data_IF_291340274569
#
_entry.id   IF_291340274569
#
_cell.length_a   1.000
_cell.length_b   1.000
_cell.length_c   1.000
_cell.angle_alpha   90.00
_cell.angle_beta   90.00
_cell.angle_gamma   90.00
#
_symmetry.space_group_name_H-M   'P 1'
#
loop_
_entity.id
_entity.type
_entity.pdbx_description
1 polymer ?
#
# COMPACT_ATOMS: atom_id res chain seq x y z
N UNK A 1 8.35 16.79 -14.42
CA UNK A 1 7.28 16.22 -13.62
C UNK A 1 7.45 15.72 -11.96
N UNK A 2 7.65 16.49 -11.28
CA UNK A 2 8.06 16.45 -9.89
C UNK A 2 6.28 15.90 -9.25
N UNK A 3 6.48 15.33 -8.09
CA UNK A 3 5.24 14.14 -7.18
C UNK A 3 5.30 14.53 -5.84
N UNK A 4 4.43 15.46 -5.55
CA UNK A 4 4.42 15.10 -3.44
C UNK A 4 3.15 15.01 -2.98
N UNK A 5 3.48 14.34 -1.87
CA UNK A 5 2.31 14.21 -1.13
C UNK A 5 2.39 15.25 0.19
N UNK A 6 1.85 15.99 0.37
CA UNK A 6 1.37 17.05 1.71
C UNK A 6 0.63 16.53 2.32
N UNK A 7 0.54 16.36 3.40
CA UNK A 7 -0.55 16.01 4.49
C UNK A 7 -1.22 17.60 5.48
N UNK A 8 -2.40 17.84 5.29
CA UNK A 8 -2.63 18.64 6.34
C UNK A 8 -2.26 18.83 7.68
N UNK A 9 -2.07 17.69 8.09
CA UNK A 9 -1.98 18.11 9.45
C UNK A 9 -0.84 16.58 9.64
N UNK A 10 0.49 17.30 10.77
CA UNK A 10 1.38 16.69 11.22
C UNK A 10 0.98 15.80 12.56
N UNK A 11 0.33 14.90 12.11
CA UNK A 11 -0.58 14.08 13.21
C UNK A 11 0.42 13.22 13.49
N UNK A 12 1.30 12.70 14.93
CA UNK A 12 2.01 11.94 15.08
C UNK A 12 1.39 10.78 14.78
N UNK A 13 0.53 9.96 14.92
CA UNK A 13 -0.32 9.06 14.75
C UNK A 13 -1.65 9.31 14.63
N UNK A 14 -2.23 8.23 13.49
CA UNK A 14 -3.70 8.06 12.77
C UNK A 14 -4.94 7.11 13.46
N UNK A 15 -5.81 6.89 13.76
CA UNK A 15 -6.39 5.88 14.54
C UNK A 15 -7.46 5.00 13.36
N UNK A 16 -8.51 4.17 13.62
CA UNK A 16 -9.30 3.94 12.93
C UNK A 16 -10.48 5.24 13.10
N UNK A 17 -10.47 6.14 13.68
CA UNK A 17 -11.84 6.80 13.42
C UNK A 17 -11.36 8.33 12.33
N UNK A 18 -9.85 8.41 12.43
CA UNK A 18 -8.92 9.44 12.02
C UNK A 18 -9.07 9.65 10.39
N UNK A 19 -9.21 10.67 9.68
CA UNK A 19 -9.25 11.01 8.22
C UNK A 19 -7.71 11.16 7.49
N UNK A 20 -6.99 10.51 7.03
CA UNK A 20 -5.94 11.02 6.38
C UNK A 20 -6.17 12.30 5.25
N UNK A 21 -5.70 13.61 5.00
CA UNK A 21 -6.57 14.24 5.09
C UNK A 21 -4.51 14.72 4.16
N UNK A 22 -4.87 15.56 2.57
CA UNK A 22 -3.66 16.36 2.31
C UNK A 22 -3.93 16.93 0.53
N UNK A 23 -2.89 16.74 0.07
CA UNK A 23 -2.60 17.14 -0.97
C UNK A 23 -2.00 16.73 -1.82
N UNK A 24 -1.67 16.24 -3.29
CA UNK A 24 -0.68 15.93 -4.43
C UNK A 24 -0.60 17.09 -4.78
N UNK A 25 0.26 17.25 -5.02
CA UNK A 25 0.88 18.42 -5.47
C UNK A 25 1.94 17.66 -6.68
N UNK A 26 1.83 18.29 -8.18
CA UNK A 26 1.97 18.37 -9.39
C UNK A 26 2.82 19.47 -9.38
N UNK A 27 4.40 19.68 -9.84
CA UNK A 27 4.77 20.40 -10.36
C UNK A 27 5.89 20.23 -11.64
N UNK A 28 5.76 20.69 -12.82
CA UNK A 28 6.14 20.63 -14.03
C UNK A 28 6.40 22.50 -14.80
N UNK A 29 7.52 22.29 -15.23
CA UNK A 29 8.14 23.24 -16.49
C UNK A 29 7.50 23.23 -17.78
N UNK A 30 6.40 22.00 -18.04
CA UNK A 30 6.13 21.57 -19.40
C UNK A 30 4.65 21.07 -18.92
N UNK A 31 3.66 21.28 -20.01
CA UNK A 31 2.31 21.12 -19.73
C UNK A 31 2.23 19.61 -19.88
N UNK A 32 1.12 19.24 -19.11
CA UNK A 32 1.06 17.71 -18.20
C UNK A 32 -0.24 17.66 -18.89
N UNK A 33 -0.19 16.28 -19.82
CA UNK A 33 -1.76 15.49 -19.95
C UNK A 33 -1.94 14.75 -19.31
N UNK A 34 -2.61 14.88 -18.26
CA UNK A 34 -3.18 14.05 -16.61
C UNK A 34 -4.41 13.06 -17.39
N UNK A 35 -4.50 12.39 -16.97
CA UNK A 35 -5.39 10.94 -17.16
C UNK A 35 -6.40 11.12 -15.79
N UNK A 36 -5.48 10.41 -14.86
CA UNK A 36 -6.23 10.43 -14.16
C UNK A 36 -4.69 10.35 -12.55
N UNK A 37 -5.46 10.65 -11.30
CA UNK A 37 -4.73 10.49 -10.14
C UNK A 37 -5.55 10.48 -8.92
N UNK A 38 -4.98 8.96 -8.79
CA UNK A 38 -5.17 7.90 -7.04
C UNK A 38 -4.44 7.93 -6.06
N UNK A 39 -5.17 8.43 -4.96
CA UNK A 39 -4.28 8.02 -3.62
C UNK A 39 -4.68 6.73 -3.44
N UNK A 40 -3.48 5.95 -2.71
CA UNK A 40 -3.83 4.41 -2.12
C UNK A 40 -3.33 4.60 -0.47
N UNK A 41 -3.95 4.25 -0.02
CA UNK A 41 -3.63 4.00 1.57
C UNK A 41 -3.55 2.19 1.51
N UNK A 42 -2.56 1.62 2.00
CA UNK A 42 -2.01 0.83 2.38
C UNK A 42 -1.30 0.25 3.74
N UNK A 43 -1.82 -1.22 4.18
CA UNK A 43 -0.90 -1.44 5.62
C UNK A 43 -0.16 -2.58 5.11
N UNK A 44 1.05 -2.71 5.34
CA UNK A 44 1.61 -4.23 5.05
C UNK A 44 2.64 -4.61 7.12
N UNK A 45 2.15 -5.91 6.70
CA UNK A 45 3.25 -6.18 7.40
C UNK A 45 3.92 -7.02 7.14
N UNK A 46 5.11 -7.29 7.54
CA UNK A 46 6.33 -7.68 7.28
C UNK A 46 7.07 -8.33 8.09
N UNK A 47 7.62 -9.76 8.02
CA UNK A 47 8.53 -10.84 8.75
C UNK A 47 9.69 -11.03 7.62
N UNK A 48 10.51 -10.46 8.90
CA UNK A 48 12.16 -10.65 8.27
C UNK A 48 12.78 -12.09 9.28
N UNK A 49 12.74 -13.61 8.45
CA UNK A 49 13.54 -14.69 9.10
C UNK A 49 14.62 -14.75 8.86
N UNK A 50 15.69 -14.84 10.01
CA UNK A 50 17.03 -15.21 9.53
C UNK A 50 16.93 -16.78 9.63
N UNK A 51 17.36 -17.38 8.15
CA UNK A 51 17.73 -18.84 7.61
C UNK A 51 18.98 -19.37 8.72
N UNK A 52 19.12 -18.91 10.32
CA UNK A 52 20.68 -19.30 10.95
C UNK A 52 20.31 -20.33 11.58
N UNK A 53 19.35 -20.98 11.63
CA UNK A 53 19.34 -22.34 12.04
C UNK A 53 17.88 -23.67 11.75
N UNK A 54 18.36 -24.16 9.92
CA UNK A 54 17.52 -25.69 9.98
C UNK A 54 18.26 -26.61 9.88
N UNK A 55 18.13 -27.15 10.97
CA UNK A 55 18.90 -28.36 11.57
C UNK A 55 17.94 -29.21 11.52
N UNK A 56 17.30 -29.47 10.35
CA UNK A 56 16.38 -30.74 9.97
C UNK A 56 15.95 -31.05 9.09
N UNK A 57 17.32 -32.27 8.11
CA UNK A 57 16.92 -32.55 7.10
C UNK A 57 15.60 -33.47 6.79
N UNK A 58 14.93 -32.79 5.92
CA UNK A 58 14.06 -34.56 4.58
C UNK A 58 13.90 -33.46 3.56
N UNK A 59 14.88 -34.30 2.85
CA UNK A 59 14.62 -34.05 1.03
C UNK A 59 13.65 -32.98 0.73
N UNK A 60 14.02 -31.70 0.08
CA UNK A 60 13.74 -30.88 -1.17
C UNK A 60 15.00 -30.57 -1.77
N UNK A 61 14.57 -30.48 -3.07
CA UNK A 61 15.33 -30.33 -4.52
C UNK A 61 16.26 -29.31 -4.34
N UNK A 62 17.68 -29.65 -4.79
CA UNK A 62 19.02 -29.04 -5.24
C UNK A 62 18.81 -28.64 -6.28
N UNK A 63 18.39 -27.02 -6.14
CA UNK A 63 18.84 -25.70 -7.01
C UNK A 63 19.35 -24.72 -6.05
N UNK A 64 20.63 -23.88 -6.48
CA UNK A 64 20.87 -23.06 -6.13
C UNK A 64 21.34 -23.20 -4.80
N UNK A 65 22.39 -23.61 -4.36
CA UNK A 65 23.64 -23.34 -3.34
C UNK A 65 24.76 -22.65 -3.82
N UNK A 66 23.98 -21.07 -4.41
CA UNK A 66 25.07 -20.01 -4.49
C UNK A 66 24.83 -18.72 -4.00
N UNK A 67 24.03 -18.54 -2.82
CA UNK A 67 23.74 -17.23 -2.30
C UNK A 67 23.71 -16.89 -1.24
N UNK A 68 22.97 -18.15 0.23
CA UNK A 68 22.41 -17.90 1.15
C UNK A 68 22.97 -17.33 2.13
N UNK A 69 22.60 -15.97 2.16
CA UNK A 69 22.42 -15.37 3.54
C UNK A 69 21.51 -14.49 3.25
N UNK A 70 20.24 -14.90 2.40
CA UNK A 70 19.10 -14.25 2.19
C UNK A 70 18.08 -14.21 3.17
N UNK A 71 18.34 -12.97 3.99
CA UNK A 71 16.73 -12.97 4.46
C UNK A 71 15.46 -12.97 3.89
N UNK A 72 14.97 -14.43 4.91
CA UNK A 72 13.44 -14.67 3.64
C UNK A 72 12.76 -12.81 4.44
N UNK A 73 12.38 -12.25 3.42
CA UNK A 73 11.40 -11.21 3.91
C UNK A 73 9.87 -11.57 3.34
N UNK A 74 8.91 -11.68 4.25
CA UNK A 74 7.29 -12.02 3.81
C UNK A 74 6.59 -11.18 3.92
N UNK A 75 6.53 -10.13 3.56
CA UNK A 75 5.52 -9.27 3.73
C UNK A 75 3.66 -9.67 3.27
N UNK A 76 3.22 -8.81 4.12
CA UNK A 76 1.37 -9.31 3.80
C UNK A 76 0.97 -8.08 3.91
N UNK A 77 -0.08 -8.23 3.01
CA UNK A 77 -1.12 -6.78 2.79
C UNK A 77 -2.00 -6.79 4.22
N UNK A 78 -2.18 -5.93 4.72
CA UNK A 78 -3.41 -5.88 5.80
C UNK A 78 -4.88 -5.54 5.01
N UNK A 79 -4.47 -4.23 4.26
CA UNK A 79 -5.22 -3.66 3.48
C UNK A 79 -4.94 -2.75 2.11
N UNK A 80 -5.84 -2.39 1.42
CA UNK A 80 -5.68 -1.70 0.75
C UNK A 80 -6.80 -0.57 -0.33
N UNK A 81 -7.14 0.58 0.34
CA UNK A 81 -8.13 1.76 -0.32
C UNK A 81 -7.10 2.63 -1.07
N UNK A 82 -8.13 2.74 -2.41
CA UNK A 82 -7.76 3.64 -3.49
C UNK A 82 -8.97 4.40 -3.51
N UNK A 83 -8.38 5.70 -3.86
CA UNK A 83 -9.82 6.88 -3.85
C UNK A 83 -8.98 7.78 -5.42
N UNK A 84 -9.95 7.60 -6.79
CA UNK A 84 -9.26 8.58 -7.55
C UNK A 84 -9.81 9.89 -7.27
N UNK A 85 -8.99 11.27 -7.10
CA UNK A 85 -9.08 12.33 -6.82
C UNK A 85 -8.96 13.27 -8.16
N UNK A 86 -8.50 12.92 -9.02
CA UNK A 86 -8.48 13.13 -10.55
C UNK A 86 -9.14 12.77 -11.58
N UNK A 87 -9.53 12.55 -12.59
CA UNK A 87 -10.94 12.99 -12.68
C UNK A 87 -11.71 13.09 -11.60
N UNK A 88 -12.65 13.86 -10.65
CA UNK A 88 -13.55 13.57 -10.12
C UNK A 88 -14.65 12.45 -10.03
N UNK A 89 -15.19 11.42 -9.46
CA UNK A 89 -15.76 10.51 -10.12
C UNK A 89 -17.09 10.96 -10.09
N UNK A 90 -17.51 12.20 -9.51
CA UNK A 90 -18.90 12.88 -9.56
C UNK A 90 -18.67 13.74 -10.80
N UNK A 91 -17.52 14.03 -11.37
CA UNK A 91 -17.23 14.90 -13.08
C UNK A 91 -16.84 13.73 -13.88
N UNK A 92 -16.34 12.67 -13.94
CA UNK A 92 -16.05 11.82 -14.94
C UNK A 92 -16.63 11.84 -16.37
N UNK A 93 -18.26 12.13 -15.81
CA UNK A 93 -18.56 12.53 -17.08
C UNK A 93 -19.05 13.63 -18.03
N UNK A 94 -18.33 14.33 -17.34
CA UNK A 94 -18.02 15.71 -18.08
C UNK A 94 -16.68 16.45 -18.91
N UNK A 95 -16.13 15.07 -18.85
CA UNK A 95 -14.52 15.37 -19.96
C UNK A 95 -14.80 14.40 -20.92
N UNK A 96 -14.82 14.77 -22.04
CA UNK A 96 -14.95 14.50 -23.61
C UNK A 96 -14.04 13.23 -23.90
N UNK A 97 -12.56 13.59 -23.13
CA UNK A 97 -11.07 13.60 -23.58
C UNK A 97 -10.87 12.34 -22.46
N UNK A 98 -9.87 11.74 -22.71
CA UNK A 98 -9.63 10.52 -21.39
C UNK A 98 -8.27 11.35 -21.04
N UNK A 99 -8.07 12.53 -20.57
CA UNK A 99 -6.88 13.23 -20.36
C UNK A 99 -7.22 14.40 -20.49
N UNK A 100 -7.02 15.52 -19.25
CA UNK A 100 -6.91 16.72 -19.31
C UNK A 100 -5.70 17.06 -19.24
N UNK A 101 -5.27 18.60 -20.43
CA UNK A 101 -3.88 18.90 -20.44
C UNK A 101 -4.19 20.08 -19.30
N UNK A 102 -2.81 20.50 -18.59
CA UNK A 102 -2.49 21.36 -17.15
C UNK A 102 -1.67 22.09 -18.37
N UNK A 103 -1.20 23.68 -17.80
CA UNK A 103 -0.65 24.48 -17.80
C UNK A 103 0.90 24.15 -17.54
N UNK A 104 2.05 24.73 -17.88
CA UNK A 104 2.94 24.38 -16.74
C UNK A 104 2.76 25.51 -15.42
N UNK A 105 3.62 25.13 -14.14
CA UNK A 105 3.42 25.35 -13.16
C UNK A 105 3.31 24.27 -11.94
N UNK A 106 2.78 24.80 -11.05
CA UNK A 106 2.49 23.68 -9.50
C UNK A 106 1.04 23.58 -9.39
N UNK A 107 0.18 22.41 -9.55
CA UNK A 107 -1.40 22.34 -9.53
C UNK A 107 -1.43 21.07 -8.11
N UNK A 108 -2.12 21.28 -7.42
CA UNK A 108 -2.69 20.90 -6.26
C UNK A 108 -4.00 20.13 -6.26
N UNK A 109 -4.16 19.35 -5.71
CA UNK A 109 -5.18 17.93 -5.84
C UNK A 109 -5.56 17.59 -4.80
N UNK A 110 -6.77 18.25 -4.12
CA UNK A 110 -6.94 17.47 -2.31
C UNK A 110 -7.35 16.02 -2.32
N UNK A 111 -7.56 15.29 -1.09
CA UNK A 111 -7.40 13.96 -1.22
C UNK A 111 -7.83 13.77 -0.02
N UNK A 112 -8.57 12.31 0.91
CA UNK A 112 -9.44 12.47 1.94
C UNK A 112 -9.61 11.16 2.32
N UNK A 113 -8.83 10.16 2.81
CA UNK A 113 -8.87 8.98 2.50
C UNK A 113 -8.95 8.45 4.24
N UNK A 114 -9.60 7.19 4.84
CA UNK A 114 -10.09 6.82 5.95
C UNK A 114 -9.51 5.02 5.99
N UNK A 115 -9.10 4.86 7.24
CA UNK A 115 -8.20 3.31 7.47
C UNK A 115 -9.90 2.62 7.47
N UNK A 116 -9.73 1.44 7.02
CA UNK A 116 -10.58 0.66 7.58
C UNK A 116 -10.27 -0.06 9.12
N UNK A 117 -11.57 -0.42 9.38
CA UNK A 117 -12.12 -0.58 10.90
C UNK A 117 -11.35 -1.88 10.70
N UNK A 118 -11.25 -2.66 9.98
CA UNK A 118 -11.22 -4.51 9.91
C UNK A 118 -9.77 -4.33 8.96
N UNK A 119 -8.94 -5.71 9.02
CA UNK A 119 -7.96 -5.98 8.39
C UNK A 119 -8.74 -6.83 6.71
N UNK A 120 -8.47 -6.67 6.08
CA UNK A 120 -9.07 -7.24 4.70
C UNK A 120 -7.68 -8.31 4.40
N UNK A 121 -7.56 -8.92 5.10
CA UNK A 121 -6.60 -10.27 4.88
C UNK A 121 -6.47 -10.70 3.23
N UNK A 122 -5.75 -9.94 2.09
CA UNK A 122 -6.42 -10.38 1.00
C UNK A 122 -5.43 -11.95 0.24
N UNK A 123 -6.51 -12.80 0.19
CA UNK A 123 -5.98 -14.28 0.36
C UNK A 123 -5.21 -13.96 -1.63
N UNK A 124 -3.93 -14.25 -1.99
CA UNK A 124 -3.62 -14.00 -2.45
C UNK A 124 -3.47 -15.44 -3.07
N UNK A 125 -4.54 -15.58 -4.15
CA UNK A 125 -5.08 -16.72 -4.87
C UNK A 125 -3.91 -17.89 -5.57
N UNK A 126 -3.30 -18.46 -4.42
CA UNK A 126 -2.70 -19.91 -5.02
C UNK A 126 -3.72 -20.72 -5.90
N UNK A 127 -3.94 -20.57 -7.11
CA UNK A 127 -4.29 -21.61 -7.86
C UNK A 127 -2.73 -23.00 -8.24
N UNK A 128 -3.03 -23.85 -6.87
CA UNK A 128 -2.34 -25.00 -6.90
C UNK A 128 -2.68 -25.37 -5.28
N UNK A 129 -3.95 -26.49 -5.27
CA UNK A 129 -4.21 -27.16 -4.57
C UNK A 129 -4.89 -28.73 -5.13
N UNK A 130 -3.81 -29.31 -5.68
CA UNK A 130 -3.82 -30.80 -5.87
C UNK A 130 -4.16 -31.13 -4.23
N UNK A 131 -4.88 -32.06 -4.25
CA UNK A 131 -5.54 -32.99 -3.32
C UNK A 131 -4.73 -33.55 -2.04
N UNK A 132 -4.91 -33.06 -0.89
CA UNK A 132 -4.76 -33.69 0.33
C UNK A 132 -5.60 -33.11 1.51
N UNK A 133 -6.62 -34.33 1.92
CA UNK A 133 -7.82 -34.23 2.69
C UNK A 133 -7.03 -33.66 4.14
N UNK A 134 -7.18 -32.70 4.20
CA UNK A 134 -6.59 -32.09 5.91
C UNK A 134 -8.05 -31.35 6.32
N UNK A 135 -8.15 -31.63 7.69
CA UNK A 135 -9.47 -30.31 8.28
C UNK A 135 -9.57 -29.42 7.74
N UNK A 136 -11.28 -29.21 7.92
CA UNK A 136 -12.14 -28.19 7.34
C UNK A 136 -12.00 -27.32 9.02
N UNK A 137 -10.84 -26.50 9.27
CA UNK A 137 -10.41 -25.55 9.30
C UNK A 137 -10.32 -24.12 8.57
N UNK A 138 -11.75 -23.81 8.81
CA UNK A 138 -12.88 -22.88 8.12
C UNK A 138 -11.53 -21.74 8.96
N UNK A 139 -10.80 -21.46 8.11
CA UNK A 139 -9.61 -19.89 8.50
C UNK A 139 -11.17 -19.02 8.19
N UNK A 140 -12.13 -18.52 9.71
CA UNK A 140 -13.09 -17.60 10.04
C UNK A 140 -11.35 -16.75 9.95
N UNK A 141 -11.01 -15.91 9.34
CA UNK A 141 -10.42 -14.13 9.39
C UNK A 141 -10.89 -14.01 9.96
N UNK A 142 -10.94 -13.98 11.53
CA UNK A 142 -11.29 -12.55 12.60
C UNK A 142 -11.17 -11.89 11.80
N UNK A 143 -12.39 -10.20 11.29
CA UNK A 143 -11.80 -9.46 11.22
C UNK A 143 -11.19 -8.82 12.55
N UNK A 144 -10.03 -8.37 12.47
CA UNK A 144 -9.09 -7.90 13.37
C UNK A 144 -8.86 -6.57 13.03
N UNK A 145 -9.07 -6.00 13.61
CA UNK A 145 -8.86 -4.53 14.27
C UNK A 145 -7.31 -4.34 13.74
N UNK A 146 -7.42 -3.28 12.45
CA UNK A 146 -6.08 -2.87 11.86
C UNK A 146 -5.05 -2.71 13.35
N UNK A 147 -3.63 -3.20 13.52
CA UNK A 147 -2.98 -3.52 14.75
C UNK A 147 -2.02 -1.74 14.52
N UNK A 148 -1.19 -1.84 15.47
CA UNK A 148 -0.52 -0.35 15.44
C UNK A 148 0.78 -0.24 14.56
N UNK A 149 1.28 0.30 13.78
CA UNK A 149 2.84 0.95 13.87
C UNK A 149 2.99 0.46 13.98
N UNK A 150 4.19 -0.75 13.83
CA UNK A 150 5.53 -1.28 15.14
C UNK A 150 6.74 -1.69 14.09
N UNK A 151 7.87 -1.08 14.60
CA UNK A 151 9.30 -2.08 14.00
C UNK A 151 9.89 -0.81 13.15
N UNK A 152 10.85 -1.15 12.06
CA UNK A 152 11.10 -0.75 11.04
C UNK A 152 12.23 -1.27 10.34
N UNK A 153 12.81 -1.32 9.16
CA UNK A 153 13.32 -1.63 8.70
C UNK A 153 14.88 -2.52 8.86
N UNK A 154 15.11 -2.62 10.32
CA UNK A 154 16.28 -3.76 10.71
C UNK A 154 15.17 -4.31 11.48
N UNK A 155 14.05 -4.48 11.88
CA UNK A 155 12.98 -5.10 12.89
C UNK A 155 12.71 -6.46 12.31
N UNK A 156 12.87 -7.75 12.78
CA UNK A 156 12.50 -9.01 12.02
C UNK A 156 10.81 -9.03 11.81
N UNK A 157 10.14 -7.98 12.63
CA UNK A 157 8.72 -7.76 12.32
C UNK A 157 8.70 -6.30 11.95
N UNK A 158 7.69 -5.82 11.15
CA UNK A 158 7.58 -4.09 10.95
C UNK A 158 6.19 -4.36 10.07
N UNK A 159 5.20 -3.15 11.07
CA UNK A 159 3.83 -2.88 10.33
C UNK A 159 3.79 -1.73 10.23
N UNK A 160 3.61 -1.34 8.40
CA UNK A 160 3.92 0.16 8.07
C UNK A 160 2.64 0.24 6.76
N UNK A 161 2.28 1.79 7.62
CA UNK A 161 1.20 2.03 6.83
C UNK A 161 1.36 3.36 5.80
N UNK A 162 1.24 3.09 4.61
CA UNK A 162 1.57 4.21 3.51
C UNK A 162 0.89 4.54 2.85
N UNK A 163 0.79 5.99 2.37
CA UNK A 163 0.59 6.29 0.90
C UNK A 163 0.87 6.49 -0.38
N UNK A 164 0.02 6.00 -1.38
CA UNK A 164 1.16 6.02 -2.15
C UNK A 164 0.04 6.48 -3.63
N UNK A 165 0.86 7.50 -4.26
CA UNK A 165 0.05 9.03 -5.12
C UNK A 165 0.25 8.21 -6.48
N UNK A 166 -0.39 7.63 -7.42
CA UNK A 166 -0.44 7.13 -8.55
C UNK A 166 -0.95 8.15 -9.87
N UNK A 167 -0.19 8.60 -10.54
CA UNK A 167 -0.18 9.43 -11.68
C UNK A 167 -0.21 9.03 -13.01
N UNK A 168 -1.31 8.77 -13.84
CA UNK A 168 -1.58 8.56 -15.35
C UNK A 168 -0.90 9.28 -15.86
N UNK A 169 -0.14 9.71 -16.94
CA UNK A 169 0.24 10.42 -17.56
C UNK A 169 0.57 9.91 -18.86
N UNK A 170 0.28 10.68 -20.13
CA UNK A 170 0.29 9.80 -21.74
C UNK A 170 0.61 8.07 -21.05
N UNK A 171 -0.29 7.74 -20.54
CA UNK A 171 -0.14 6.32 -20.25
C UNK A 171 1.31 5.64 -20.00
N UNK A 172 1.83 6.56 -19.08
CA UNK A 172 2.97 6.27 -18.46
C UNK A 172 2.24 6.12 -16.93
N UNK A 173 2.59 5.56 -15.89
CA UNK A 173 2.61 5.46 -14.74
C UNK A 173 3.44 5.86 -13.72
N UNK A 174 3.71 7.05 -12.67
CA UNK A 174 4.35 7.86 -12.04
C UNK A 174 4.20 7.36 -10.95
N UNK A 175 4.74 7.44 -9.59
CA UNK A 175 4.73 6.86 -7.99
C UNK A 175 5.38 7.59 -7.61
N UNK A 176 4.73 8.01 -6.22
CA UNK A 176 5.56 8.25 -4.89
C UNK A 176 4.80 8.07 -4.02
N UNK A 177 5.87 8.01 -2.72
CA UNK A 177 5.02 7.29 -1.64
C UNK A 177 5.81 8.07 -0.10
N UNK A 178 4.69 8.03 0.62
CA UNK A 178 4.74 8.72 2.56
C UNK A 178 4.38 7.94 3.50
N UNK A 179 4.85 7.62 3.83
CA UNK A 179 4.79 6.63 5.18
C UNK A 179 3.68 7.30 6.75
N UNK A 180 2.96 6.77 6.87
CA UNK A 180 2.00 7.01 8.17
C UNK A 180 1.92 6.34 9.20
N UNK A 181 2.08 6.89 10.19
CA UNK A 181 2.41 6.44 11.63
C UNK A 181 0.53 6.00 12.06
N UNK A 182 0.08 4.91 12.42
CA UNK A 182 -1.31 4.54 12.88
C UNK A 182 -0.81 3.55 14.54
N UNK A 183 -2.31 3.77 15.04
CA UNK A 183 -2.22 3.43 16.53
C UNK A 183 -3.87 3.43 16.89
N UNK A 184 -3.97 2.54 17.90
CA UNK A 184 -5.03 2.00 18.61
C UNK A 184 -5.69 3.07 19.56
N UNK A 185 -6.30 3.52 19.98
CA UNK A 185 -6.72 4.12 21.24
C UNK A 185 -7.21 3.36 21.98
N UNK A 186 -6.59 3.02 22.95
CA UNK A 186 -7.06 2.05 24.47
C UNK A 186 -7.58 1.02 23.70
N UNK A 187 -6.59 0.17 24.71
CA UNK A 187 -7.73 -1.41 25.19
C UNK A 187 -6.48 -1.02 26.97
#
# INVERSE_FOLDING_TARGET
MEVEIQLDEKVLYYTNEDEVSGHVVLRSDTELDIATIVISLSGQATSRLDSRKLNETHKACAVTTLLYTSRLTLPKKLFQRNEQIFPPVNCAGWFTSGAVTMPPGEHSFPFSIMFPHVSECYKGSTRDAVHTRSANRQLHHLLRKLPPSSGNFNTPEEIRYSLEAIITQNGLMYRTYRSVEYTTLGG
#
